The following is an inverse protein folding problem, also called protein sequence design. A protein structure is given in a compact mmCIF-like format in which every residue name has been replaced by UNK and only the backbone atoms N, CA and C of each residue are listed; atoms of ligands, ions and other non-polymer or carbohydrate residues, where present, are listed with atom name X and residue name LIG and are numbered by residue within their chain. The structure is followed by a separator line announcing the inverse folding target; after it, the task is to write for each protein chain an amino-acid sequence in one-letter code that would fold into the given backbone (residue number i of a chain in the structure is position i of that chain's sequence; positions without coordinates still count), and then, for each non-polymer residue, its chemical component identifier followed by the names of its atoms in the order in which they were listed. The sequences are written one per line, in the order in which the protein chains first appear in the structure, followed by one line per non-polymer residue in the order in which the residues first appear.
data_IF_494957488125
#
_entry.id   IF_494957488125
#
_cell.length_a   1.000
_cell.length_b   1.000
_cell.length_c   1.000
_cell.angle_alpha   90.00
_cell.angle_beta   90.00
_cell.angle_gamma   90.00
#
_symmetry.space_group_name_H-M   'P 1'
#
loop_
_entity.id
_entity.type
_entity.pdbx_description
1 polymer ?
#
# COMPACT_ATOMS: atom_id res chain seq x y z
N UNK A 1 23.85 -14.98 -8.96
CA UNK A 1 23.20 -13.81 -9.72
C UNK A 1 23.70 -12.72 -8.64
N UNK A 2 24.54 -11.68 -8.92
CA UNK A 2 24.68 -10.49 -7.75
C UNK A 2 23.32 -9.84 -7.82
N UNK A 3 23.17 -9.84 -6.67
CA UNK A 3 21.61 -8.64 -6.11
C UNK A 3 22.00 -7.64 -5.98
N UNK A 4 21.53 -7.00 -7.11
CA UNK A 4 21.95 -5.12 -7.84
C UNK A 4 20.87 -5.02 -6.67
N UNK A 5 22.36 -3.85 -6.24
CA UNK A 5 21.96 -3.24 -4.73
C UNK A 5 20.56 -2.14 -5.04
N UNK A 6 19.48 -2.81 -5.01
CA UNK A 6 18.12 -2.86 -5.41
C UNK A 6 17.76 -1.19 -4.48
N UNK A 7 17.27 -0.13 -5.36
CA UNK A 7 17.09 1.35 -4.81
C UNK A 7 16.05 1.46 -4.29
N UNK A 8 15.47 2.20 -3.64
CA UNK A 8 13.84 1.98 -3.12
C UNK A 8 13.45 3.42 -3.02
N UNK A 9 14.39 3.99 -4.15
CA UNK A 9 13.68 5.56 -4.87
C UNK A 9 14.01 5.53 -6.21
N UNK A 10 12.88 6.43 -7.16
CA UNK A 10 12.63 5.92 -8.69
C UNK A 10 12.79 4.44 -9.30
N UNK A 11 14.02 4.62 -10.12
CA UNK A 11 14.32 3.33 -10.53
C UNK A 11 14.92 2.51 -9.87
N UNK A 12 14.17 1.28 -9.34
CA UNK A 12 14.71 -0.07 -8.64
C UNK A 12 16.42 -0.33 -8.92
N UNK A 13 16.72 -0.40 -10.17
CA UNK A 13 18.48 -0.88 -10.87
C UNK A 13 19.12 0.40 -10.64
N UNK A 14 18.79 1.61 -11.12
CA UNK A 14 19.77 2.44 -11.15
C UNK A 14 19.48 3.96 -10.18
N UNK A 15 18.39 4.29 -10.04
CA UNK A 15 17.71 5.37 -8.85
C UNK A 15 17.54 6.21 -9.30
N UNK A 16 17.88 6.48 -11.17
CA UNK A 16 16.71 7.79 -12.01
C UNK A 16 15.76 7.80 -11.98
N UNK A 17 15.45 9.02 -11.91
CA UNK A 17 13.59 9.40 -11.95
C UNK A 17 12.73 8.84 -13.29
N UNK A 18 12.31 8.20 -13.16
CA UNK A 18 10.77 7.28 -13.99
C UNK A 18 10.62 8.16 -14.86
N UNK A 19 9.86 8.16 -15.75
CA UNK A 19 9.07 8.57 -16.85
C UNK A 19 7.35 8.11 -17.01
N UNK A 20 6.36 9.12 -16.50
CA UNK A 20 5.09 8.48 -16.49
C UNK A 20 4.55 9.11 -17.75
N UNK A 21 3.91 8.16 -18.61
CA UNK A 21 3.51 8.22 -20.10
C UNK A 21 2.27 7.91 -19.74
N UNK A 22 1.23 8.38 -20.54
CA UNK A 22 -0.67 8.34 -21.20
C UNK A 22 -0.36 7.73 -22.36
N UNK A 23 0.54 6.80 -22.69
CA UNK A 23 0.55 5.73 -24.06
C UNK A 23 1.45 5.31 -23.63
N UNK A 24 0.87 3.03 -23.22
CA UNK A 24 1.87 2.20 -23.07
C UNK A 24 2.82 2.13 -24.13
N UNK A 25 4.07 1.62 -23.70
CA UNK A 25 4.82 1.56 -24.38
C UNK A 25 5.75 -0.17 -24.75
N UNK A 26 5.98 -1.27 -25.21
CA UNK A 26 6.44 -2.40 -24.46
C UNK A 26 7.54 -2.26 -24.03
N UNK A 27 7.62 -2.95 -22.98
CA UNK A 27 8.70 -3.24 -22.16
C UNK A 27 9.14 -4.56 -21.59
N UNK A 28 10.29 -4.86 -21.30
CA UNK A 28 10.45 -5.76 -21.02
C UNK A 28 11.45 -6.07 -19.10
N UNK A 29 10.94 -6.67 -18.53
CA UNK A 29 11.27 -7.11 -16.91
C UNK A 29 13.37 -6.97 -16.90
N UNK A 30 13.40 -6.35 -16.79
CA UNK A 30 14.92 -6.28 -16.17
C UNK A 30 15.64 -7.81 -15.57
N UNK A 31 14.63 -8.06 -14.54
CA UNK A 31 14.82 -9.66 -14.00
C UNK A 31 14.53 -10.96 -14.53
N UNK A 32 12.94 -10.69 -14.82
CA UNK A 32 12.60 -11.47 -14.99
C UNK A 32 12.33 -12.29 -16.74
N UNK A 33 12.59 -11.13 -17.44
CA UNK A 33 12.57 -11.38 -18.84
C UNK A 33 10.70 -11.31 -19.55
N UNK A 34 10.22 -11.43 -18.48
CA UNK A 34 8.55 -10.86 -19.23
C UNK A 34 8.78 -9.76 -19.87
N UNK A 35 7.99 -10.03 -21.01
CA UNK A 35 7.61 -9.00 -22.17
C UNK A 35 5.98 -8.47 -21.66
N UNK A 36 5.91 -6.99 -21.22
CA UNK A 36 4.22 -6.47 -21.20
C UNK A 36 3.90 -5.25 -21.45
N UNK A 37 3.24 -4.54 -21.61
CA UNK A 37 3.11 -3.02 -21.83
C UNK A 37 3.23 -2.63 -20.09
N UNK A 38 3.76 -1.38 -20.29
CA UNK A 38 3.92 -0.22 -19.18
C UNK A 38 3.61 1.46 -19.24
N UNK A 39 2.92 2.12 -18.60
CA UNK A 39 3.21 3.63 -18.69
C UNK A 39 4.27 4.31 -17.47
N UNK A 40 5.53 3.26 -17.23
CA UNK A 40 5.90 3.99 -16.23
C UNK A 40 7.71 2.18 -16.35
N UNK A 41 9.01 3.72 -17.17
CA UNK A 41 9.54 3.33 -17.04
C UNK A 41 11.14 3.45 -16.71
N UNK A 42 12.09 3.42 -16.67
CA UNK A 42 13.35 4.14 -16.80
C UNK A 42 13.89 4.69 -17.93
N UNK A 43 13.87 6.24 -17.67
CA UNK A 43 14.94 6.22 -19.26
C UNK A 43 15.88 5.82 -19.67
N UNK A 44 17.00 5.11 -18.54
CA UNK A 44 17.70 4.12 -19.62
C UNK A 44 17.60 2.84 -19.56
N UNK A 45 16.39 2.55 -19.78
CA UNK A 45 16.10 1.21 -20.44
C UNK A 45 15.71 0.55 -19.50
N UNK A 46 15.60 0.33 -17.92
CA UNK A 46 15.12 -0.10 -17.12
C UNK A 46 13.67 -0.52 -16.68
N UNK A 47 13.01 -1.44 -16.54
CA UNK A 47 11.72 -1.94 -16.11
C UNK A 47 11.70 -2.99 -15.16
N UNK A 48 10.78 -3.19 -14.11
CA UNK A 48 10.58 -4.34 -13.18
C UNK A 48 9.19 -4.38 -13.05
N UNK A 49 8.88 -5.33 -13.25
CA UNK A 49 7.08 -5.78 -13.36
C UNK A 49 7.07 -6.31 -11.76
N UNK A 50 5.67 -5.85 -11.86
CA UNK A 50 4.75 -5.91 -10.33
C UNK A 50 5.42 -7.09 -9.38
N UNK A 51 5.36 -7.92 -10.19
CA UNK A 51 5.65 -9.10 -9.43
C UNK A 51 7.18 -9.08 -8.53
N UNK A 52 8.26 -9.11 -9.47
CA UNK A 52 9.70 -8.88 -9.17
C UNK A 52 9.96 -7.56 -8.36
N UNK A 53 8.97 -6.67 -8.45
CA UNK A 53 8.98 -5.51 -7.89
C UNK A 53 8.71 -5.76 -6.26
N UNK A 54 7.70 -6.22 -6.06
CA UNK A 54 6.95 -6.52 -5.03
C UNK A 54 7.91 -7.89 -3.93
N UNK A 55 8.37 -8.63 -4.59
CA UNK A 55 8.60 -9.92 -4.13
C UNK A 55 9.09 -10.25 -2.85
N UNK A 56 10.31 -9.46 -2.53
CA UNK A 56 11.54 -9.44 -1.44
C UNK A 56 9.71 -8.47 0.03
N UNK A 57 9.45 -7.63 -0.69
CA UNK A 57 8.73 -6.91 0.70
C UNK A 57 7.39 -7.87 0.88
N UNK A 58 6.73 -8.51 -0.21
CA UNK A 58 5.41 -8.94 0.42
C UNK A 58 6.48 -10.19 0.98
N UNK A 59 7.52 -11.03 0.97
CA UNK A 59 8.08 -11.59 2.22
C UNK A 59 7.63 -11.18 3.30
N UNK A 60 8.93 -10.19 3.10
CA UNK A 60 8.70 -9.41 4.63
C UNK A 60 7.28 -8.73 5.26
N UNK A 61 6.49 -8.48 4.49
CA UNK A 61 4.81 -8.36 4.76
C UNK A 61 4.50 -9.16 5.45
N UNK A 62 4.63 -10.61 4.87
CA UNK A 62 4.32 -11.68 5.31
C UNK A 62 4.79 -12.40 6.74
N UNK A 63 5.88 -12.40 6.99
CA UNK A 63 6.50 -12.78 8.26
C UNK A 63 6.22 -11.71 9.34
N UNK A 64 6.34 -10.16 8.78
CA UNK A 64 5.68 -9.42 10.13
C UNK A 64 4.43 -9.61 10.35
N UNK A 65 3.56 -9.84 9.86
CA UNK A 65 2.08 -10.01 9.60
C UNK A 65 1.55 -11.49 10.59
N UNK A 66 2.54 -12.20 10.15
CA UNK A 66 2.16 -13.89 10.86
C UNK A 66 2.43 -13.41 12.31
N UNK A 67 4.09 -12.63 12.83
CA UNK A 67 4.23 -13.00 13.79
C UNK A 67 3.95 -11.47 14.57
N UNK A 68 3.31 -11.09 14.26
CA UNK A 68 2.55 -9.20 15.04
C UNK A 68 1.63 -10.20 15.81
N UNK A 69 1.40 -9.33 16.91
CA UNK A 69 0.23 -9.15 18.12
C UNK A 69 -0.17 -8.04 17.73
N UNK A 70 0.14 -6.79 17.02
CA UNK A 70 -0.56 -5.85 17.57
C UNK A 70 -1.68 -5.75 17.03
N UNK A 71 -2.61 -4.92 17.75
CA UNK A 71 -4.01 -4.32 16.62
C UNK A 71 -3.79 -3.31 15.95
N UNK A 72 -2.61 -2.56 16.39
CA UNK A 72 -2.61 -1.25 15.47
C UNK A 72 -2.32 -1.32 14.34
N UNK A 73 -3.39 -1.30 13.05
CA UNK A 73 -2.90 -0.99 11.41
C UNK A 73 -1.77 -0.23 11.34
N UNK A 74 -1.99 1.21 11.70
CA UNK A 74 -0.96 2.12 11.60
C UNK A 74 0.88 1.78 11.92
N UNK A 75 0.64 1.65 13.01
CA UNK A 75 1.64 1.03 13.39
C UNK A 75 2.01 -0.01 12.83
N UNK A 76 1.68 -1.19 12.56
CA UNK A 76 1.96 -1.82 11.57
C UNK A 76 2.93 -1.34 10.66
N UNK A 77 1.65 -0.95 9.78
CA UNK A 77 2.37 0.04 8.31
C UNK A 77 3.67 0.58 8.30
N UNK A 78 3.83 1.49 9.73
CA UNK A 78 4.97 2.36 9.71
C UNK A 78 6.10 1.55 10.21
N UNK A 79 6.10 0.70 10.76
CA UNK A 79 7.88 -0.21 10.76
C UNK A 79 7.64 -0.98 9.39
N UNK A 80 6.86 -1.58 8.87
CA UNK A 80 6.91 -2.44 7.78
C UNK A 80 7.63 -1.18 6.35
N UNK A 81 7.42 -0.33 6.27
CA UNK A 81 7.56 0.95 5.64
C UNK A 81 9.12 1.39 5.91
N UNK A 82 9.37 1.18 6.51
CA UNK A 82 10.41 1.34 7.43
C UNK A 82 11.85 0.56 6.83
N UNK A 83 11.28 -0.63 6.49
CA UNK A 83 12.11 -1.77 6.08
C UNK A 83 13.01 -1.53 5.05
N UNK A 84 14.13 -1.58 4.73
CA UNK A 84 14.96 -1.50 3.63
C UNK A 84 14.84 -1.63 2.47
N UNK A 85 13.47 -3.13 2.45
CA UNK A 85 13.03 -3.58 1.44
C UNK A 85 12.13 -3.16 0.73
N UNK A 86 11.45 -1.92 1.65
CA UNK A 86 10.27 -1.24 1.08
C UNK A 86 10.25 -0.39 0.92
N UNK A 87 9.47 -0.15 -0.85
CA UNK A 87 10.09 1.49 -1.72
C UNK A 87 9.78 2.62 -1.04
N UNK A 88 10.27 3.73 -1.59
CA UNK A 88 8.92 4.63 -1.45
C UNK A 88 7.80 4.93 -2.01
N UNK A 89 7.84 4.64 -3.55
CA UNK A 89 6.46 4.08 -4.17
C UNK A 89 6.44 2.67 -4.35
N UNK A 90 5.58 2.06 -4.60
CA UNK A 90 5.33 0.82 -5.33
C UNK A 90 3.88 -0.33 -5.01
N UNK A 91 4.03 -1.40 -6.00
CA UNK A 91 2.69 -2.21 -5.56
C UNK A 91 2.56 -3.04 -4.20
N UNK A 92 3.85 -2.74 -3.60
CA UNK A 92 4.44 -3.90 -2.05
C UNK A 92 2.81 -2.88 -1.42
N UNK A 93 3.08 -1.82 -1.06
CA UNK A 93 2.16 -1.19 -0.66
C UNK A 93 0.88 -1.76 -0.45
N UNK A 94 0.40 -2.24 -1.53
CA UNK A 94 -1.31 -2.93 -1.81
C UNK A 94 -1.34 -3.78 -0.69
N UNK A 95 -0.41 -4.64 -0.72
CA UNK A 95 -0.68 -5.90 -0.11
C UNK A 95 -0.18 -5.59 1.54
N UNK A 96 0.64 -4.51 1.40
CA UNK A 96 1.08 -4.12 2.79
C UNK A 96 -0.29 -3.37 3.75
N UNK A 97 -1.48 -2.44 3.07
CA UNK A 97 -2.44 -2.48 3.62
C UNK A 97 -3.10 -3.60 3.87
N UNK A 98 -3.52 -4.06 2.85
CA UNK A 98 -4.18 -5.35 3.00
C UNK A 98 -4.04 -6.28 4.71
N UNK A 99 -2.67 -6.76 4.50
CA UNK A 99 -2.24 -7.49 5.35
C UNK A 99 -2.49 -7.14 7.21
N UNK A 100 -2.30 -5.67 7.43
CA UNK A 100 -2.03 -4.69 8.35
C UNK A 100 -3.61 -5.13 8.76
N UNK A 101 -4.84 -4.23 8.21
CA UNK A 101 -5.64 -4.41 8.47
C UNK A 101 -6.42 -5.49 8.66
N UNK A 102 -6.30 -7.24 8.07
CA UNK A 102 -6.52 -7.82 8.32
C UNK A 102 -5.93 -8.94 9.77
N UNK A 103 -4.77 -8.43 9.64
CA UNK A 103 -3.87 -8.65 11.15
C UNK A 103 -4.20 -7.87 12.44
N UNK A 104 -4.66 -6.38 12.28
CA UNK A 104 -4.94 -6.41 13.51
C UNK A 104 -6.35 -6.60 14.01
N UNK A 105 -7.48 -6.72 13.02
CA UNK A 105 -8.90 -7.02 13.48
C UNK A 105 -8.66 -9.16 13.32
N UNK A 106 -7.92 -9.74 13.37
CA UNK A 106 -7.13 -11.06 13.44
C UNK A 106 -7.32 -10.89 15.19
N UNK A 107 -6.08 -9.85 15.46
CA UNK A 107 -5.63 -10.16 16.53
C UNK A 107 -6.41 -9.75 18.02
N UNK A 108 -7.51 -8.19 17.64
CA UNK A 108 -8.31 -7.47 18.38
C UNK A 108 -9.39 -8.94 18.12
N UNK A 109 -9.63 -9.39 17.43
CA UNK A 109 -11.34 -10.14 17.76
C UNK A 109 -10.93 -11.75 17.29
N UNK A 110 -9.96 -12.36 16.81
CA UNK A 110 -9.92 -13.62 16.95
C UNK A 110 -10.45 -14.36 16.07
N UNK A 111 -11.30 -13.59 15.21
CA UNK A 111 -12.76 -13.75 14.44
C UNK A 111 -12.14 -14.50 12.82
N UNK A 112 -10.87 -14.53 12.29
CA UNK A 112 -9.83 -14.72 11.08
C UNK A 112 -8.72 -15.75 11.73
N UNK A 113 -8.42 -16.21 10.76
CA UNK A 113 -6.74 -16.87 11.06
C UNK A 113 -5.75 -16.75 10.22
N UNK A 114 -4.57 -16.96 10.32
CA UNK A 114 -3.41 -16.78 9.32
C UNK A 114 -3.70 -16.78 7.95
N UNK A 115 -4.54 -17.93 7.60
CA UNK A 115 -5.26 -17.66 6.19
C UNK A 115 -5.63 -16.65 5.37
N UNK A 116 -6.86 -15.91 6.30
CA UNK A 116 -7.27 -14.78 5.99
C UNK A 116 -6.01 -14.08 5.69
N UNK A 117 -5.11 -13.69 6.55
CA UNK A 117 -4.17 -12.58 6.39
C UNK A 117 -3.25 -13.03 5.40
N UNK A 118 -2.69 -14.47 4.43
CA UNK A 118 -2.15 -14.70 3.49
C UNK A 118 -2.65 -14.48 2.15
N UNK A 119 -4.44 -14.51 2.22
CA UNK A 119 -5.40 -14.52 1.29
C UNK A 119 -5.12 -12.96 0.93
N UNK A 120 -5.54 -12.07 1.60
CA UNK A 120 -5.20 -10.49 2.28
C UNK A 120 -4.08 -9.76 1.29
N UNK A 121 -2.72 -10.94 1.49
CA UNK A 121 -1.73 -10.32 1.05
C UNK A 121 -1.48 -10.77 -0.11
N UNK A 122 -2.36 -12.12 -0.66
CA UNK A 122 -2.00 -12.21 -2.05
C UNK A 122 -2.83 -11.58 -3.09
N UNK A 123 -4.23 -11.15 -2.43
CA UNK A 123 -5.36 -10.32 -3.28
C UNK A 123 -4.53 -9.23 -3.68
N UNK A 124 -3.84 -8.07 -2.51
CA UNK A 124 -3.16 -6.71 -2.33
C UNK A 124 -2.14 -7.04 -3.34
N UNK A 125 -1.22 -8.17 -3.70
CA UNK A 125 -0.36 -8.27 -4.74
C UNK A 125 -0.39 -8.18 -6.18
N UNK A 126 -1.70 -8.55 -5.90
CA UNK A 126 -2.45 -9.01 -7.75
C UNK A 126 -2.90 -7.22 -7.72
N UNK A 127 -2.57 -6.08 -7.22
CA UNK A 127 -2.80 -4.28 -7.73
C UNK A 127 -1.70 -3.56 -8.28
N UNK A 128 -2.19 -3.56 -9.68
CA UNK A 128 -0.72 -3.16 -10.00
C UNK A 128 -0.23 -1.64 -9.94
N UNK A 129 1.03 -1.69 -9.32
CA UNK A 129 1.58 0.06 -9.52
C UNK A 129 1.03 1.11 -10.49
N UNK A 130 0.67 2.22 -10.23
CA UNK A 130 0.26 3.18 -11.21
C UNK A 130 -1.09 3.18 -11.06
N UNK A 131 -2.17 2.44 -10.82
CA UNK A 131 -3.03 2.90 -10.89
C UNK A 131 -4.03 3.91 -10.18
N UNK A 132 -3.53 4.49 -8.89
CA UNK A 132 -3.19 5.62 -8.63
C UNK A 132 -3.00 7.34 -9.21
N UNK A 133 -2.71 6.82 -10.71
CA UNK A 133 -2.48 8.31 -11.63
C UNK A 133 -2.83 7.83 -12.99
N UNK A 134 -3.44 6.19 -13.44
CA UNK A 134 -4.29 5.94 -14.65
C UNK A 134 -5.04 5.36 -14.93
N UNK A 135 -6.00 5.11 -13.28
CA UNK A 135 -7.29 4.22 -13.27
C UNK A 135 -8.42 4.54 -12.77
N UNK A 136 -8.05 6.07 -12.46
CA UNK A 136 -9.69 6.71 -11.25
C UNK A 136 -9.25 6.20 -10.41
N UNK A 137 -8.74 5.45 -9.89
CA UNK A 137 -8.61 4.77 -8.31
C UNK A 137 -7.54 4.43 -7.33
N UNK A 138 -7.10 5.13 -6.73
CA UNK A 138 -6.05 4.74 -5.84
C UNK A 138 -6.07 3.54 -4.73
N UNK A 139 -4.93 2.83 -5.30
CA UNK A 139 -4.79 0.97 -5.50
C UNK A 139 -4.80 0.93 -3.44
N UNK A 140 -4.56 2.06 -2.92
CA UNK A 140 -4.64 2.48 -1.29
C UNK A 140 -6.13 1.48 -1.17
N UNK A 141 -6.99 2.65 -1.49
CA UNK A 141 -8.80 2.48 -1.29
C UNK A 141 -8.67 0.85 -1.57
N UNK A 142 -8.34 0.04 -2.78
CA UNK A 142 -8.58 -1.06 -3.40
C UNK A 142 -8.41 -2.00 -2.29
N UNK A 143 -6.93 -2.05 -1.50
CA UNK A 143 -6.57 -3.02 -0.26
C UNK A 143 -7.36 -3.18 0.74
N UNK A 144 -8.18 -1.58 1.00
CA UNK A 144 -8.88 -1.37 2.12
C UNK A 144 -10.41 -2.34 1.92
N UNK A 145 -10.60 -2.58 0.78
CA UNK A 145 -11.75 -3.03 0.15
C UNK A 145 -11.10 -5.10 0.16
N UNK A 146 -10.50 -5.42 -0.21
CA UNK A 146 -9.39 -6.28 -0.29
C UNK A 146 -9.42 -6.46 1.59
N UNK A 147 -8.99 -6.21 2.26
CA UNK A 147 -8.94 -6.50 3.82
C UNK A 147 -10.71 -6.67 3.99
N UNK A 148 -11.84 -5.94 3.86
CA UNK A 148 -12.47 -6.13 4.21
C UNK A 148 -13.62 -7.32 3.10
N UNK A 149 -13.30 -7.64 2.34
CA UNK A 149 -14.18 -8.78 1.60
C UNK A 149 -13.18 -10.18 1.98
N UNK A 150 -12.01 -10.15 2.74
CA UNK A 150 -11.60 -11.23 3.11
C UNK A 150 -12.09 -11.53 4.39
N UNK A 151 -11.91 -10.19 5.32
CA UNK A 151 -12.74 -10.55 6.75
C UNK A 151 -13.87 -11.05 6.81
N UNK A 152 -14.83 -10.11 6.05
CA UNK A 152 -16.18 -10.94 5.19
C UNK A 152 -16.76 -12.42 4.54
N UNK A 153 -15.45 -12.84 4.16
CA UNK A 153 -15.56 -14.07 3.21
C UNK A 153 -16.27 -13.76 1.78
N UNK A 154 -16.26 -12.29 1.37
CA UNK A 154 -16.96 -11.88 0.14
C UNK A 154 -17.02 -12.64 -0.89
N UNK A 155 -17.67 -13.14 -1.96
CA UNK A 155 -17.79 -13.39 -3.11
C UNK A 155 -18.53 -12.74 -4.67
N UNK A 156 -17.95 -12.88 -5.21
CA UNK A 156 -19.66 -12.22 -6.45
C UNK A 156 -21.30 -12.38 -6.06
N UNK A 157 -21.40 -13.70 -5.33
CA UNK A 157 -22.15 -13.65 -5.12
C UNK A 157 -23.23 -13.70 -3.70
N UNK A 158 -22.49 -12.65 -2.84
CA UNK A 158 -22.91 -12.67 -1.32
C UNK A 158 -23.12 -11.15 -1.72
N UNK A 159 -24.28 -10.70 -1.11
CA UNK A 159 -24.76 -9.25 -1.62
C UNK A 159 -23.94 -8.63 -0.60
N UNK A 160 -24.89 -8.57 1.08
CA UNK A 160 -24.19 -7.60 2.03
C UNK A 160 -22.91 -7.53 1.80
N UNK A 161 -21.65 -8.67 2.25
CA UNK A 161 -20.56 -8.79 2.08
C UNK A 161 -19.37 -8.05 1.12
N UNK A 162 -20.37 -8.44 0.10
CA UNK A 162 -19.63 -7.57 -1.35
C UNK A 162 -19.91 -6.13 -1.02
N UNK A 163 -20.75 -5.53 -0.82
CA UNK A 163 -21.26 -4.49 -0.74
C UNK A 163 -20.88 -3.76 0.15
N UNK A 164 -20.43 -4.18 1.37
CA UNK A 164 -19.82 -3.32 2.10
C UNK A 164 -18.17 -3.41 2.36
N UNK A 165 -17.80 -4.08 1.47
CA UNK A 165 -16.40 -4.00 0.86
C UNK A 165 -16.44 -3.19 -0.05
N UNK A 166 -17.38 -3.05 -1.14
CA UNK A 166 -17.25 -2.19 -2.52
C UNK A 166 -17.56 -0.73 -1.66
N UNK A 167 -18.54 -0.95 -0.66
CA UNK A 167 -18.12 0.20 0.46
C UNK A 167 -17.03 0.96 1.09
N UNK A 168 -16.60 0.39 1.51
CA UNK A 168 -15.17 0.34 2.04
C UNK A 168 -14.06 0.72 1.16
N UNK A 169 -13.81 0.55 -0.07
CA UNK A 169 -13.02 0.90 -1.28
C UNK A 169 -13.14 2.47 -1.38
N UNK A 170 -14.61 2.72 -1.68
CA UNK A 170 -15.06 4.26 -2.28
C UNK A 170 -15.35 5.01 -1.00
N UNK A 171 -15.09 4.58 0.25
CA UNK A 171 -14.80 5.84 1.52
C UNK A 171 -13.35 5.84 1.63
N UNK A 172 -12.54 5.16 1.39
CA UNK A 172 -11.37 5.31 1.25
C UNK A 172 -10.84 6.08 0.44
N UNK A 173 -11.45 5.55 -0.97
CA UNK A 173 -11.16 6.76 -2.24
C UNK A 173 -11.54 8.24 -2.12
N UNK A 174 -12.52 8.26 -1.74
CA UNK A 174 -13.14 9.66 -1.27
C UNK A 174 -12.19 10.15 -0.18
N UNK A 175 -11.76 9.62 0.45
CA UNK A 175 -10.76 10.45 1.61
C UNK A 175 -9.79 10.63 1.05
N UNK A 176 -8.60 9.83 0.37
CA UNK A 176 -7.56 9.80 -0.82
C UNK A 176 -7.65 11.32 -2.01
N UNK A 177 -9.11 11.17 -2.51
CA UNK A 177 -9.09 11.82 -3.33
C UNK A 177 -9.42 13.17 -2.66
N UNK A 178 -9.60 13.73 -1.72
CA UNK A 178 -9.72 15.05 -0.80
C UNK A 178 -8.26 15.32 -0.42
N UNK A 179 -6.81 14.69 -0.57
CA UNK A 179 -5.96 15.51 -0.42
C UNK A 179 -5.40 16.04 -1.33
N UNK A 180 -4.26 17.04 -1.13
CA UNK A 180 -3.96 17.99 -2.60
C UNK A 180 -2.70 17.34 -2.61
N UNK A 181 -1.98 17.27 -3.73
CA UNK A 181 -0.35 17.22 -4.37
C UNK A 181 -0.69 15.84 -5.15
N UNK A 182 0.73 15.99 -5.54
CA UNK A 182 0.98 14.75 -6.73
C UNK A 182 1.15 13.71 -5.58
N UNK A 183 1.53 12.17 -6.58
CA UNK A 183 1.29 11.03 -5.96
C UNK A 183 2.28 11.11 -4.35
N UNK A 184 1.60 10.37 -3.64
CA UNK A 184 2.33 9.72 -2.53
C UNK A 184 1.74 8.75 -1.80
N UNK A 185 2.35 7.26 -1.57
CA UNK A 185 1.89 5.99 -1.18
C UNK A 185 1.52 6.13 0.08
N UNK A 186 2.74 7.04 1.06
CA UNK A 186 2.81 6.80 2.26
C UNK A 186 1.25 7.81 2.67
N UNK A 187 1.24 8.57 2.10
CA UNK A 187 -0.34 9.33 2.42
C UNK A 187 -1.37 9.29 2.29
N UNK A 188 -1.26 8.17 0.89
CA UNK A 188 -2.84 7.15 0.55
C UNK A 188 -2.79 6.04 1.51
N UNK A 189 -1.38 5.33 1.99
CA UNK A 189 -1.62 4.53 3.50
C UNK A 189 -2.31 4.96 4.61
N UNK A 190 -1.91 6.40 5.04
CA UNK A 190 -2.20 6.84 6.15
C UNK A 190 -3.76 6.72 5.97
N UNK A 191 -3.99 7.46 5.32
CA UNK A 191 -5.55 7.79 4.93
C UNK A 191 -6.47 6.81 4.56
N UNK A 192 -6.07 5.54 4.16
CA UNK A 192 -6.62 4.50 3.65
C UNK A 192 -6.99 3.90 5.25
N UNK A 193 -5.40 3.79 5.93
CA UNK A 193 -6.01 3.03 7.36
C UNK A 193 -7.12 3.53 8.28
N UNK A 194 -6.77 5.15 8.09
CA UNK A 194 -8.02 5.80 9.04
C UNK A 194 -9.39 6.03 8.39
N UNK A 195 -9.70 5.76 7.25
CA UNK A 195 -10.82 5.79 6.56
C UNK A 195 -10.83 4.11 7.36
N UNK A 196 -10.38 3.01 7.19
CA UNK A 196 -10.77 1.34 7.47
C UNK A 196 -11.38 1.37 8.76
N UNK A 197 -10.39 1.77 9.78
CA UNK A 197 -10.78 2.03 11.30
C UNK A 197 -12.03 2.55 11.65
N UNK A 198 -12.34 3.72 10.55
CA UNK A 198 -13.55 4.47 10.97
C UNK A 198 -15.07 3.52 10.44
N UNK A 199 -14.62 2.95 9.09
CA UNK A 199 -15.47 1.95 8.81
C UNK A 199 -15.84 0.68 9.71
N UNK A 200 -14.75 0.32 9.98
CA UNK A 200 -14.51 -1.21 10.95
C UNK A 200 -15.54 -0.53 12.20
N UNK A 201 -15.74 -0.05 12.86
CA UNK A 201 -15.94 0.82 14.34
C UNK A 201 -17.26 1.01 13.67
N UNK A 202 -18.04 1.83 12.48
CA UNK A 202 -19.20 1.36 12.13
C UNK A 202 -20.27 0.11 11.80
N UNK A 203 -19.57 -0.66 10.98
CA UNK A 203 -20.16 -1.89 10.35
C UNK A 203 -19.67 -3.20 10.94
N UNK A 204 -18.41 -3.38 11.55
CA UNK A 204 -17.76 -4.67 11.72
C UNK A 204 -18.59 -4.71 13.43
N UNK A 205 -17.98 -3.23 14.54
CA UNK A 205 -18.38 -2.98 15.97
C UNK A 205 -17.21 -3.16 16.43
N UNK A 206 -16.18 -3.06 15.61
CA UNK A 206 -15.20 -2.66 16.10
C UNK A 206 -13.83 -2.09 15.85
N UNK A 207 -13.10 -1.52 17.57
CA UNK A 207 -12.39 -0.03 17.39
C UNK A 207 -10.89 -0.46 17.36
N UNK A 208 -10.49 -0.80 16.29
CA UNK A 208 -9.28 -1.04 15.81
C UNK A 208 -7.99 -0.02 16.96
N UNK A 209 -7.18 0.09 17.65
CA UNK A 209 -6.20 0.35 18.27
C UNK A 209 -5.66 1.68 17.17
N UNK A 210 -5.41 2.59 17.06
CA UNK A 210 -5.27 3.42 16.28
C UNK A 210 -4.18 5.04 17.16
N UNK A 211 -3.32 5.70 16.50
CA UNK A 211 -2.49 6.43 16.31
C UNK A 211 -3.47 7.98 15.92
N UNK A 212 -3.53 8.88 17.62
CA UNK A 212 -4.28 10.19 16.69
C UNK A 212 -3.60 11.43 15.53
N UNK A 213 -4.38 11.34 14.78
CA UNK A 213 -3.90 12.07 13.62
C UNK A 213 -2.94 13.30 14.23
N UNK A 214 -3.34 14.19 15.13
CA UNK A 214 -2.66 14.63 15.62
C UNK A 214 -0.86 14.11 16.39
N UNK A 215 -1.20 13.30 16.39
CA UNK A 215 0.08 12.38 16.89
C UNK A 215 1.02 11.56 15.47
N UNK A 216 -0.09 11.81 14.49
CA UNK A 216 0.43 10.79 13.30
C UNK A 216 1.37 11.42 12.09
N UNK A 217 2.73 11.75 12.82
CA UNK A 217 4.40 12.09 12.20
C UNK A 217 4.36 11.42 10.58
N UNK A 218 4.53 11.87 9.39
CA UNK A 218 5.08 11.11 8.23
C UNK A 218 6.50 11.02 8.60
N UNK A 219 7.44 10.35 8.61
CA UNK A 219 8.63 9.81 8.52
C UNK A 219 9.51 9.93 6.96
N UNK A 220 8.76 10.00 6.22
CA UNK A 220 9.02 9.91 4.84
C UNK A 220 9.19 10.84 3.54
N UNK A 221 9.13 12.23 4.23
CA UNK A 221 9.01 13.31 3.63
C UNK A 221 9.77 13.32 2.54
N UNK A 222 11.40 13.75 3.34
CA UNK A 222 12.77 13.89 2.69
C UNK A 222 12.66 12.92 1.57
N UNK A 223 12.67 11.54 1.76
CA UNK A 223 12.30 10.83 0.69
C UNK A 223 11.39 10.53 -0.39
N UNK A 224 10.82 11.98 -0.19
CA UNK A 224 10.00 11.98 -1.61
C UNK A 224 10.00 13.38 -2.22
N UNK A 225 10.64 13.67 -3.45
CA UNK A 225 10.75 14.42 -4.26
C UNK A 225 9.17 15.44 -4.45
N UNK A 226 8.19 14.81 -4.49
CA UNK A 226 6.74 14.73 -4.44
C UNK A 226 6.13 15.25 -3.43
N UNK A 227 6.83 15.14 -2.36
CA UNK A 227 5.97 15.59 -1.10
C UNK A 227 5.22 17.03 -0.91
N UNK A 228 3.94 16.82 -0.49
CA UNK A 228 3.40 17.97 -0.46
C UNK A 228 3.68 18.83 0.67
N UNK A 229 4.57 18.42 1.27
CA UNK A 229 4.95 19.16 2.84
C UNK A 229 3.64 20.00 3.31
N UNK A 230 3.86 21.08 3.18
CA UNK A 230 2.43 21.75 4.36
C UNK A 230 1.12 21.83 4.20
N UNK A 231 0.99 21.01 2.59
CA UNK A 231 -0.25 20.96 2.51
C UNK A 231 -0.59 19.45 2.59
N UNK A 232 0.20 18.95 3.08
CA UNK A 232 -0.09 17.13 3.68
C UNK A 232 -0.38 17.09 5.35
N UNK A 233 -1.23 17.12 5.54
CA UNK A 233 -1.94 16.88 6.86
C UNK A 233 -0.98 15.85 7.74
N UNK A 234 -0.38 15.22 7.07
CA UNK A 234 0.72 13.77 7.98
C UNK A 234 2.32 14.50 7.86
N UNK A 235 2.65 15.75 7.60
CA UNK A 235 3.73 16.49 7.57
C UNK A 235 4.37 16.45 8.67
N UNK A 236 5.30 16.00 8.79
CA UNK A 236 6.07 16.25 10.13
C UNK A 236 6.95 17.43 10.68
N UNK A 237 7.37 18.48 9.32
CA UNK A 237 8.42 19.31 9.59
C UNK A 237 9.85 18.21 9.06
N UNK A 238 10.95 19.53 8.77
CA UNK A 238 11.95 18.42 8.44
C UNK A 238 12.65 17.70 9.67
N UNK A 239 12.87 16.85 9.86
CA UNK A 239 13.67 15.95 11.11
C UNK A 239 14.95 16.39 10.40
N UNK A 240 15.58 17.35 11.23
CA UNK A 240 16.86 17.46 11.24
C UNK A 240 17.66 15.83 11.52
N UNK A 241 18.24 15.24 10.53
CA UNK A 241 19.11 14.40 10.79
C UNK A 241 20.65 14.52 11.68
N UNK A 242 20.06 14.18 12.73
CA UNK A 242 21.15 13.84 13.65
C UNK A 242 22.22 12.86 13.05
#
# INVERSE_FOLDING_TARGET
MEKYNKKTENCMMCGEELEYLTTAIPVTCTYCGKAESANIHCPSGHYVCNECHASDSVKIITQFCLSSGSKNPMEMAKIIMKHPTMPMHGPEHHAMIAAVLVTAYKNLTGKVTDEEIKEAIRRGATVPGGYCGLYGTDAAAIATGIAMSTILKATPLTDHERRTANMMTSRALAAIASNRGARCCKRSTFTAIESANQYFREVLGTELEYIPVSKLKCEHSSRNKQCAKADCRFYAGEVDSL
#
